data_IF_605002573068
#
_entry.id   IF_605002573068
#
_cell.length_a   1.000
_cell.length_b   1.000
_cell.length_c   1.000
_cell.angle_alpha   90.00
_cell.angle_beta   90.00
_cell.angle_gamma   90.00
#
_symmetry.space_group_name_H-M   'P 1'
#
loop_
_entity.id
_entity.type
_entity.pdbx_description
1 polymer ?
#
# COMPACT_ATOMS: atom_id res chain seq x y z
N UNK A 1 -4.52 33.82 -26.33
CA UNK A 1 -4.88 32.56 -25.62
C UNK A 1 -4.75 31.43 -26.11
N UNK A 2 -3.88 31.23 -27.15
CA UNK A 2 -2.74 29.61 -27.40
C UNK A 2 -1.76 29.33 -26.06
N UNK A 3 -1.01 30.45 -25.65
CA UNK A 3 -0.19 30.04 -24.54
C UNK A 3 -0.96 29.54 -23.21
N UNK A 4 -2.62 30.32 -22.96
CA UNK A 4 -3.12 29.66 -22.15
C UNK A 4 -3.57 28.13 -22.42
N UNK A 5 -3.95 27.35 -23.73
CA UNK A 5 -4.39 26.36 -23.69
C UNK A 5 -2.99 25.42 -23.80
N UNK A 6 -1.84 25.89 -24.01
CA UNK A 6 -0.68 25.26 -23.66
C UNK A 6 -0.57 25.05 -22.37
N UNK A 7 -0.66 26.23 -20.95
CA UNK A 7 -0.62 25.56 -19.94
C UNK A 7 -1.33 24.79 -19.38
N UNK A 8 -2.89 24.70 -19.62
CA UNK A 8 -3.44 24.19 -19.38
C UNK A 8 -3.76 22.55 -19.98
N UNK A 9 -3.06 22.79 -20.82
CA UNK A 9 -2.70 21.03 -21.36
C UNK A 9 -1.86 20.56 -20.41
N UNK A 10 -0.84 20.69 -20.28
CA UNK A 10 0.34 20.84 -19.68
C UNK A 10 0.00 20.21 -18.18
N UNK A 11 -0.80 20.96 -17.88
CA UNK A 11 -1.36 21.13 -16.33
C UNK A 11 -2.02 19.35 -16.03
N UNK A 12 -3.00 19.20 -16.95
CA UNK A 12 -3.69 17.99 -17.17
C UNK A 12 -2.71 16.55 -16.31
N UNK A 13 -2.07 16.56 -17.19
CA UNK A 13 -1.32 15.34 -16.67
C UNK A 13 -0.67 15.11 -15.31
N UNK A 14 -0.05 16.34 -15.03
CA UNK A 14 0.25 16.40 -13.93
C UNK A 14 -1.10 16.27 -12.79
N UNK A 15 -1.84 16.02 -12.46
CA UNK A 15 -2.96 16.31 -11.82
C UNK A 15 -3.21 14.71 -11.76
N UNK A 16 -3.32 14.19 -12.96
CA UNK A 16 -3.40 13.02 -12.98
C UNK A 16 -2.16 11.74 -12.68
N UNK A 17 -1.05 12.07 -12.56
CA UNK A 17 0.20 11.02 -12.19
C UNK A 17 0.29 11.63 -10.87
N UNK A 18 -0.56 13.40 -10.40
CA UNK A 18 -0.42 13.13 -8.37
C UNK A 18 -1.70 12.27 -7.85
N UNK A 19 -3.03 12.06 -8.83
CA UNK A 19 -4.16 11.65 -8.21
C UNK A 19 -3.37 10.35 -8.25
N UNK A 20 -2.80 9.71 -9.46
CA UNK A 20 -2.26 8.37 -9.15
C UNK A 20 -1.21 7.93 -8.11
N UNK A 21 -0.53 8.74 -8.15
CA UNK A 21 1.12 8.53 -6.83
C UNK A 21 -0.02 8.62 -5.30
N UNK A 22 -0.86 9.46 -5.24
CA UNK A 22 -1.46 9.66 -3.78
C UNK A 22 -2.07 8.20 -4.00
N UNK A 23 -2.85 7.61 -4.70
CA UNK A 23 -3.65 6.65 -4.49
C UNK A 23 -2.86 5.16 -4.40
N UNK A 24 -1.99 5.20 -4.95
CA UNK A 24 -0.57 4.42 -5.00
C UNK A 24 -0.20 4.21 -3.37
N UNK A 25 0.14 5.68 -3.01
CA UNK A 25 1.07 5.40 -1.89
C UNK A 25 -0.18 5.37 -0.72
N UNK A 26 -1.52 5.74 -1.08
CA UNK A 26 -2.48 5.20 0.38
C UNK A 26 -2.45 3.90 0.06
N UNK A 27 -2.78 3.07 -0.74
CA UNK A 27 -2.80 2.33 -0.73
C UNK A 27 -1.91 0.71 -0.08
N UNK A 28 -0.52 1.74 -0.66
CA UNK A 28 0.49 0.95 -0.21
C UNK A 28 1.22 1.06 1.11
N UNK A 29 0.40 1.79 1.81
CA UNK A 29 1.06 2.48 2.84
C UNK A 29 0.23 1.73 4.03
N UNK A 30 1.20 1.22 5.21
CA UNK A 30 1.44 -0.16 5.59
C UNK A 30 0.50 0.21 7.03
N UNK A 31 -0.49 1.10 6.81
CA UNK A 31 -1.50 1.90 8.20
C UNK A 31 -1.90 0.40 8.78
N UNK A 32 -2.61 -0.70 7.87
CA UNK A 32 -3.11 -1.63 8.44
C UNK A 32 -2.28 -3.13 8.35
N UNK A 33 -1.15 -3.07 7.69
CA UNK A 33 0.19 -3.87 8.22
C UNK A 33 0.33 -4.32 9.56
N UNK A 34 0.66 -3.37 10.16
CA UNK A 34 0.95 -3.72 11.77
C UNK A 34 -0.07 -4.02 12.24
N UNK A 35 -1.18 -3.91 11.99
CA UNK A 35 -2.53 -4.99 13.16
C UNK A 35 -2.49 -5.65 12.34
N UNK A 36 -2.13 -6.20 10.82
CA UNK A 36 -1.96 -7.99 10.40
C UNK A 36 -0.96 -8.39 11.01
N UNK A 37 -0.31 -7.59 11.24
CA UNK A 37 1.23 -8.17 11.99
C UNK A 37 1.32 -8.28 13.63
N UNK A 38 0.67 -7.58 13.97
CA UNK A 38 0.47 -7.26 15.67
C UNK A 38 -0.52 -8.89 15.79
N UNK A 39 -1.78 -9.03 14.89
CA UNK A 39 -3.08 -9.99 15.34
C UNK A 39 -2.90 -11.26 14.59
N UNK A 40 -1.80 -11.20 13.32
CA UNK A 40 -1.66 -12.64 12.82
C UNK A 40 -0.05 -13.05 13.04
N UNK A 41 0.62 -11.95 13.28
CA UNK A 41 2.00 -12.79 13.34
C UNK A 41 2.55 -13.78 14.23
N UNK A 42 1.21 -13.34 15.44
CA UNK A 42 1.21 -14.40 15.92
C UNK A 42 0.65 -15.49 15.03
N UNK A 43 1.68 -16.19 14.20
CA UNK A 43 1.91 -17.75 13.98
C UNK A 43 2.85 -18.13 15.29
N UNK A 44 1.78 -19.08 15.95
CA UNK A 44 2.51 -19.80 16.73
C UNK A 44 2.47 -20.83 15.82
N UNK A 45 3.92 -21.44 15.60
CA UNK A 45 5.15 -22.44 15.36
C UNK A 45 4.76 -22.98 16.34
N UNK A 46 3.36 -23.49 16.37
CA UNK A 46 3.62 -25.09 17.17
C UNK A 46 3.92 -25.54 16.02
N UNK A 47 5.52 -25.99 16.67
CA UNK A 47 6.40 -26.64 16.13
C UNK A 47 5.55 -27.92 16.70
N UNK A 48 5.03 -28.10 15.33
CA UNK A 48 4.57 -30.25 15.65
C UNK A 48 5.68 -30.94 16.25
N UNK A 49 5.64 -30.82 17.27
CA UNK A 49 5.98 -32.00 18.38
C UNK A 49 4.69 -32.70 18.61
N UNK A 50 4.76 -33.96 18.07
CA UNK A 50 3.98 -34.83 18.59
C UNK A 50 4.74 -35.28 19.98
N UNK A 51 4.41 -35.71 20.87
CA UNK A 51 5.02 -35.82 21.87
C UNK A 51 4.78 -37.14 21.77
N UNK A 52 5.13 -38.12 20.86
CA UNK A 52 5.30 -39.50 21.02
C UNK A 52 6.22 -40.24 21.46
N UNK A 53 5.80 -39.57 23.05
CA UNK A 53 6.98 -41.05 23.66
C UNK A 53 6.47 -40.92 25.28
N UNK A 54 5.84 -42.21 25.25
CA UNK A 54 6.39 -43.02 27.33
C UNK A 54 5.11 -42.56 28.34
#
# INVERSE_FOLDING_TARGET
MEELIGVLRAFWPVWLMALFVGVVAWTLWPKRKRKLEEDYSHIPLRDDEPDEER
#
